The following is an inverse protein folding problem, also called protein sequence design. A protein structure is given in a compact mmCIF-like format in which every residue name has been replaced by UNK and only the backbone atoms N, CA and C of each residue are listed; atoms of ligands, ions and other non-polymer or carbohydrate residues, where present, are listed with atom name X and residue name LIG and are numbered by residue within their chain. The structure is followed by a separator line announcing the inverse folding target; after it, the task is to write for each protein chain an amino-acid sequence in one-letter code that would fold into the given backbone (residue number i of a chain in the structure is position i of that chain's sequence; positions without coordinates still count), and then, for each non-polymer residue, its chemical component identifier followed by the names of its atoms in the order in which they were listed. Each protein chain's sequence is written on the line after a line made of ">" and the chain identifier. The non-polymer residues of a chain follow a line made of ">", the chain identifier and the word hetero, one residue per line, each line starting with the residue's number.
data_IF_887603065420
#
_entry.id   IF_887603065420
#
_cell.length_a   1.000
_cell.length_b   1.000
_cell.length_c   1.000
_cell.angle_alpha   90.00
_cell.angle_beta   90.00
_cell.angle_gamma   90.00
#
_symmetry.space_group_name_H-M   'P 1'
#
loop_
_entity.id
_entity.type
_entity.pdbx_description
1 polymer ?
#
# COMPACT_ATOMS: atom_id res chain seq x y z
N UNK A 1 -6.78 -17.99 2.66
CA UNK A 1 -5.53 -17.27 2.38
C UNK A 1 -5.26 -16.87 1.19
N UNK A 2 -5.17 -15.62 0.78
CA UNK A 2 -4.64 -15.47 -0.65
C UNK A 2 -3.18 -15.93 -0.98
N UNK A 3 -2.41 -15.80 -0.20
CA UNK A 3 -1.27 -16.21 -0.44
C UNK A 3 -0.96 -17.34 -0.29
N UNK A 4 -1.70 -18.59 0.60
CA UNK A 4 -1.41 -19.71 0.68
C UNK A 4 -1.42 -20.97 -0.01
N UNK A 5 -0.56 -21.51 -0.40
CA UNK A 5 -0.02 -22.72 -2.10
C UNK A 5 0.50 -21.61 -2.91
N UNK A 6 0.78 -20.57 -3.24
CA UNK A 6 1.12 -19.78 -4.22
C UNK A 6 2.75 -19.89 -3.89
N UNK A 7 3.71 -20.43 -5.19
CA UNK A 7 5.06 -20.32 -5.25
C UNK A 7 5.72 -19.58 -6.41
N UNK A 8 6.69 -18.75 -5.96
CA UNK A 8 7.53 -18.42 -6.97
C UNK A 8 6.78 -16.48 -7.73
N UNK A 9 7.01 -16.71 -8.78
CA UNK A 9 6.20 -15.41 -9.84
C UNK A 9 4.93 -14.62 -9.34
N UNK A 10 3.85 -16.33 -9.23
CA UNK A 10 2.96 -15.89 -8.67
C UNK A 10 2.41 -15.24 -7.47
N UNK A 11 3.51 -16.06 -6.54
CA UNK A 11 3.60 -15.56 -5.33
C UNK A 11 3.48 -14.22 -4.86
N UNK A 12 4.74 -13.26 -5.46
CA UNK A 12 4.96 -12.32 -5.30
C UNK A 12 4.35 -11.52 -6.34
N UNK A 13 3.70 -11.41 -7.33
CA UNK A 13 2.13 -10.87 -8.23
C UNK A 13 1.19 -11.01 -6.74
N UNK A 14 0.98 -12.01 -6.47
CA UNK A 14 -0.21 -11.82 -5.17
C UNK A 14 0.48 -10.61 -3.99
N UNK A 15 1.29 -11.23 -3.65
CA UNK A 15 1.50 -10.25 -2.49
C UNK A 15 1.98 -8.81 -2.96
N UNK A 16 1.85 -8.55 -3.99
CA UNK A 16 1.84 -7.26 -4.68
C UNK A 16 0.82 -6.62 -4.32
N UNK A 17 0.27 -7.40 -5.21
CA UNK A 17 -1.73 -6.85 -5.22
C UNK A 17 -2.01 -7.11 -4.20
N UNK A 18 -2.12 -7.60 -2.86
CA UNK A 18 -2.59 -7.66 -1.65
C UNK A 18 -1.85 -6.33 -0.81
N UNK A 19 -0.83 -6.05 -1.00
CA UNK A 19 0.05 -5.06 -0.26
C UNK A 19 -0.36 -3.68 -0.70
N UNK A 20 -0.70 -3.46 -1.95
CA UNK A 20 -0.89 -2.12 -3.10
C UNK A 20 -2.01 -1.95 -2.24
N UNK A 21 -3.33 -2.28 -1.85
CA UNK A 21 -4.47 -2.71 -1.32
C UNK A 21 -4.50 -2.38 0.11
N UNK A 22 -3.34 -3.01 1.13
CA UNK A 22 -3.32 -2.46 2.41
C UNK A 22 -2.59 -1.72 2.61
N UNK A 23 -1.63 -0.83 1.36
CA UNK A 23 -0.94 0.72 1.62
C UNK A 23 -2.09 1.37 1.58
N UNK A 24 -3.03 1.42 0.38
CA UNK A 24 -3.74 2.78 0.49
C UNK A 24 -5.21 2.90 1.53
N UNK A 25 -5.42 1.42 2.10
CA UNK A 25 -6.23 1.29 3.03
C UNK A 25 -5.62 2.11 4.33
N UNK A 26 -4.39 2.52 4.30
CA UNK A 26 -3.45 2.65 5.68
C UNK A 26 -3.38 4.14 5.74
N UNK A 27 -3.45 4.17 4.07
CA UNK A 27 -2.62 6.12 3.90
C UNK A 27 -4.14 6.60 4.29
N UNK A 28 -5.70 5.67 3.32
CA UNK A 28 -6.15 7.01 4.22
C UNK A 28 -6.66 6.45 5.65
N UNK A 29 -6.68 5.90 6.37
CA UNK A 29 -6.81 5.50 7.83
C UNK A 29 -5.80 6.88 7.87
N UNK A 30 -4.59 6.77 8.01
CA UNK A 30 -3.54 7.82 8.30
C UNK A 30 -3.81 9.02 8.23
N UNK A 31 -4.36 9.52 7.07
CA UNK A 31 -4.91 10.94 6.80
C UNK A 31 -5.93 11.25 7.75
N UNK A 32 -7.06 10.42 7.69
CA UNK A 32 -8.00 10.60 8.70
C UNK A 32 -7.87 10.49 10.09
N UNK A 33 -7.01 9.97 10.92
CA UNK A 33 -6.54 10.19 11.88
C UNK A 33 -5.71 11.04 12.06
N UNK A 34 -4.97 11.92 11.88
CA UNK A 34 -3.54 13.02 11.44
C UNK A 34 -5.38 14.38 11.63
N UNK A 35 -6.18 14.23 11.03
CA UNK A 35 -7.25 15.54 11.56
C UNK A 35 -7.88 15.97 12.95
N UNK A 36 -7.56 14.16 13.66
CA UNK A 36 -8.13 14.15 15.11
C UNK A 36 -6.83 14.57 15.97
N UNK A 37 -5.36 14.83 15.43
CA UNK A 37 -4.52 15.03 16.34
C UNK A 37 -3.83 16.14 16.62
N UNK A 38 -3.67 16.68 17.98
CA UNK A 38 -3.20 17.99 18.68
C UNK A 38 -1.73 18.40 18.59
N UNK A 39 -1.09 17.12 18.60
CA UNK A 39 0.38 17.46 18.85
C UNK A 39 0.89 17.84 17.52
N UNK A 40 1.83 18.80 17.18
CA UNK A 40 2.00 19.08 15.83
C UNK A 40 3.30 18.40 15.38
N UNK A 41 4.31 17.48 16.43
CA UNK A 41 5.12 17.00 15.72
C UNK A 41 4.38 15.26 15.54
N UNK A 42 3.11 14.83 16.14
CA UNK A 42 2.47 13.67 15.67
C UNK A 42 1.96 13.74 14.10
N UNK A 43 1.20 14.85 13.81
CA UNK A 43 0.89 15.37 12.61
C UNK A 43 1.43 15.37 11.67
N UNK A 44 3.11 16.13 12.22
CA UNK A 44 4.19 15.84 10.98
C UNK A 44 4.42 14.55 10.53
N UNK A 45 4.32 13.54 11.27
CA UNK A 45 5.13 12.45 11.52
C UNK A 45 3.43 11.14 10.86
N UNK A 46 2.56 11.86 11.29
CA UNK A 46 1.05 10.90 10.05
C UNK A 46 1.30 11.46 9.07
N UNK A 47 1.51 12.39 8.61
CA UNK A 47 1.91 12.97 6.79
C UNK A 47 2.79 12.12 6.17
N UNK A 48 4.29 12.38 6.80
CA UNK A 48 5.01 11.80 6.35
C UNK A 48 4.70 9.83 6.34
N UNK A 49 4.21 9.41 7.55
CA UNK A 49 3.33 7.84 6.82
C UNK A 49 2.75 7.53 5.68
N UNK A 50 1.93 9.05 5.47
CA UNK A 50 0.83 8.99 4.66
C UNK A 50 1.39 8.88 3.09
N UNK A 51 3.07 10.06 2.51
CA UNK A 51 2.96 10.27 1.52
C UNK A 51 4.02 8.90 1.75
N UNK A 52 4.92 7.90 2.19
CA UNK A 52 5.50 7.07 2.23
C UNK A 52 4.91 5.54 1.65
N UNK A 53 3.10 6.00 1.92
CA UNK A 53 2.59 4.72 2.00
C UNK A 53 1.83 4.88 0.21
N UNK A 54 1.86 5.65 -0.14
CA UNK A 54 1.39 6.49 -1.43
C UNK A 54 2.81 6.28 -2.31
N UNK A 55 4.02 6.36 -1.99
CA UNK A 55 5.17 6.52 -2.38
C UNK A 55 5.61 4.52 -2.80
N UNK A 56 4.90 3.95 -1.52
CA UNK A 56 5.20 2.19 -1.97
C UNK A 56 4.03 2.21 -2.45
N UNK A 57 2.57 2.20 -3.01
CA UNK A 57 1.67 2.01 -3.62
C UNK A 57 2.52 2.44 -5.44
N UNK A 58 2.91 3.35 -5.46
CA UNK A 58 3.54 3.40 -6.69
C UNK A 58 4.53 2.45 -7.37
N UNK A 59 5.72 2.31 -6.40
CA UNK A 59 6.70 1.31 -6.15
C UNK A 59 6.09 -0.19 -6.83
N UNK A 60 5.13 -0.22 -5.85
CA UNK A 60 4.82 -1.79 -6.35
C UNK A 60 3.75 -1.93 -7.32
N UNK A 61 3.10 -0.68 -8.07
CA UNK A 61 2.79 -1.20 -9.01
C UNK A 61 3.34 -0.42 -10.32
N UNK A 62 4.65 -0.12 -10.36
CA UNK A 62 5.41 0.04 -11.14
C UNK A 62 6.12 -1.13 -11.59
N UNK A 63 6.56 -1.97 -10.09
CA UNK A 63 6.93 -3.50 -10.52
C UNK A 63 6.27 -4.45 -11.11
N UNK A 64 4.56 -4.25 -10.97
CA UNK A 64 4.00 -5.18 -10.89
C UNK A 64 3.71 -4.90 -12.67
N UNK A 65 3.58 -3.49 -13.20
CA UNK A 65 3.60 -3.46 -14.99
C UNK A 65 4.96 -4.06 -15.85
N UNK A 66 6.00 -3.73 -14.97
CA UNK A 66 7.45 -4.32 -15.28
C UNK A 66 6.98 -6.03 -15.33
N UNK A 67 6.64 -6.52 -14.66
CA UNK A 67 6.00 -8.08 -14.42
C UNK A 67 5.33 -8.47 -15.92
N UNK A 68 4.44 -6.77 -16.62
CA UNK A 68 3.25 -7.42 -17.31
C UNK A 68 1.93 -7.56 -16.88
N UNK A 69 1.85 -7.35 -15.71
CA UNK A 69 0.65 -7.67 -14.72
C UNK A 69 0.14 -6.44 -14.02
N UNK A 70 -1.15 -5.86 -14.48
CA UNK A 70 -1.94 -4.70 -13.79
C UNK A 70 -1.85 -4.70 -12.59
N UNK A 71 -2.53 -3.52 -11.68
CA UNK A 71 -2.87 -4.49 -10.36
C UNK A 71 -4.50 -4.84 -10.56
N UNK A 72 -4.70 -5.88 -10.37
CA UNK A 72 -5.59 -6.13 -10.72
C UNK A 72 -7.31 -5.83 -10.01
N UNK A 73 -8.30 -5.41 -10.14
CA UNK A 73 -9.37 -4.89 -9.98
C UNK A 73 -9.25 -4.64 -9.00
N UNK A 74 -10.01 -3.22 -7.74
CA UNK A 74 -9.99 -3.14 -6.49
C UNK A 74 -11.30 -3.50 -5.99
N UNK A 75 -11.35 -4.98 -4.95
CA UNK A 75 -12.05 -5.79 -4.58
C UNK A 75 -12.59 -5.41 -3.23
#
# INVERSE_FOLDING_TARGET
>A
DRLAGLDGPAAEVAYLQVMIGHQERTAVLLAEAADGLTTPAVQRAAAVMTDDRVEAVDLMARTLADRGVQAGPRG
#
